data_IF_502644910320
#
_entry.id   IF_502644910320
#
_cell.length_a   1.000
_cell.length_b   1.000
_cell.length_c   1.000
_cell.angle_alpha   90.00
_cell.angle_beta   90.00
_cell.angle_gamma   90.00
#
_symmetry.space_group_name_H-M   'P 1'
#
loop_
_entity.id
_entity.type
_entity.pdbx_description
1 polymer ?
#
# COMPACT_ATOMS: atom_id res chain seq x y z
N UNK A 1 -23.87 14.45 -10.81
CA UNK A 1 -22.78 13.57 -11.14
C UNK A 1 -21.61 12.92 -9.72
N UNK A 2 -21.37 11.58 -9.36
CA UNK A 2 -21.01 11.57 -8.61
C UNK A 2 -20.31 10.40 -8.95
N UNK A 3 -18.96 10.14 -9.24
CA UNK A 3 -17.36 9.50 -9.99
C UNK A 3 -17.42 8.36 -9.13
N UNK A 4 -17.36 7.56 -9.37
CA UNK A 4 -17.10 6.03 -8.52
C UNK A 4 -16.16 4.99 -9.40
N UNK A 5 -15.58 4.56 -8.65
CA UNK A 5 -14.81 3.18 -8.82
C UNK A 5 -14.66 2.03 -8.80
N UNK A 6 -15.02 0.99 -9.76
CA UNK A 6 -14.84 -0.92 -9.33
C UNK A 6 -13.85 -1.29 -9.73
N UNK A 7 -13.50 -2.34 -8.80
CA UNK A 7 -12.31 -3.11 -9.32
C UNK A 7 -12.67 -4.48 -9.14
N UNK A 8 -13.41 -5.34 -10.60
CA UNK A 8 -13.43 -6.87 -10.45
C UNK A 8 -11.99 -7.79 -10.10
N UNK A 9 -11.84 -8.43 -8.99
CA UNK A 9 -10.47 -9.00 -8.73
C UNK A 9 -11.17 -10.76 -8.83
N UNK A 10 -11.41 -11.08 -9.69
CA UNK A 10 -11.58 -12.06 -10.29
C UNK A 10 -11.44 -11.69 -11.73
N UNK A 11 -11.48 -10.78 -12.19
CA UNK A 11 -10.71 -10.31 -13.66
C UNK A 11 -9.12 -10.16 -13.73
N UNK A 12 -9.13 -9.78 -12.24
CA UNK A 12 -7.81 -8.57 -12.17
C UNK A 12 -6.51 -9.89 -12.29
N UNK A 13 -5.61 -9.97 -13.57
CA UNK A 13 -4.71 -11.01 -13.26
C UNK A 13 -2.68 -10.45 -12.96
N UNK A 14 -2.99 -8.99 -12.31
CA UNK A 14 -2.03 -8.44 -11.52
C UNK A 14 -1.09 -7.93 -12.54
N UNK A 15 -1.28 -7.91 -13.97
CA UNK A 15 0.08 -7.51 -14.84
C UNK A 15 0.45 -6.10 -14.81
N UNK A 16 -0.09 -5.03 -13.62
CA UNK A 16 0.69 -4.46 -13.22
C UNK A 16 0.16 -2.81 -14.26
N UNK A 17 -0.37 -3.44 -15.47
CA UNK A 17 -0.76 -2.07 -16.19
C UNK A 17 -0.76 -0.86 -16.23
N UNK A 18 -1.63 -0.72 -15.20
CA UNK A 18 -2.53 0.14 -14.26
C UNK A 18 -1.86 1.01 -13.29
N UNK A 19 -0.53 0.54 -12.90
CA UNK A 19 0.25 0.89 -11.65
C UNK A 19 1.73 1.72 -12.80
N UNK A 20 2.00 1.08 -14.27
CA UNK A 20 2.55 1.96 -15.05
C UNK A 20 2.16 3.10 -15.43
N UNK A 21 0.81 2.75 -16.14
CA UNK A 21 0.14 3.75 -16.94
C UNK A 21 -0.39 4.94 -16.13
N UNK A 22 -0.81 4.89 -14.46
CA UNK A 22 -1.00 5.55 -13.94
C UNK A 22 0.43 6.36 -13.58
N UNK A 23 1.93 5.93 -13.04
CA UNK A 23 2.86 6.36 -13.26
C UNK A 23 2.95 7.12 -14.45
N UNK A 24 3.18 7.20 -15.38
CA UNK A 24 3.54 7.96 -16.72
C UNK A 24 2.55 9.23 -17.03
N UNK A 25 1.18 8.72 -17.00
CA UNK A 25 0.39 9.50 -16.71
C UNK A 25 0.17 11.34 -16.63
N UNK A 26 0.47 10.55 -14.67
CA UNK A 26 0.50 11.56 -14.11
C UNK A 26 2.18 11.82 -13.31
N UNK A 27 3.14 11.74 -14.08
CA UNK A 27 4.98 11.97 -13.70
C UNK A 27 5.09 11.62 -12.03
N UNK A 28 4.86 10.40 -11.62
CA UNK A 28 4.76 9.85 -10.32
C UNK A 28 6.40 9.96 -10.10
N UNK A 29 6.54 10.52 -9.25
CA UNK A 29 8.52 10.09 -8.77
C UNK A 29 8.24 8.61 -8.40
N UNK A 30 9.87 7.99 -9.15
CA UNK A 30 9.85 6.53 -9.06
C UNK A 30 9.70 5.97 -7.40
N UNK A 31 9.84 6.31 -6.28
CA UNK A 31 9.62 6.50 -4.99
C UNK A 31 8.45 5.72 -4.57
N UNK A 32 7.42 6.80 -5.25
CA UNK A 32 6.24 7.12 -4.67
C UNK A 32 5.15 6.10 -5.87
N UNK A 33 3.93 6.14 -5.28
CA UNK A 33 2.68 5.45 -6.36
C UNK A 33 1.62 5.68 -5.88
N UNK A 34 0.23 6.65 -6.99
CA UNK A 34 -1.08 6.72 -6.85
C UNK A 34 -1.81 5.31 -6.91
N UNK A 35 -1.20 4.34 -6.88
CA UNK A 35 -1.77 3.05 -7.11
C UNK A 35 -0.95 2.26 -7.40
N UNK A 36 -1.34 1.12 -6.65
CA UNK A 36 -0.27 -0.45 -6.43
C UNK A 36 -1.13 -1.46 -6.24
N UNK A 37 -0.69 -2.56 -7.11
CA UNK A 37 -1.35 -3.74 -7.21
C UNK A 37 -0.67 -4.41 -6.16
N UNK A 38 -1.31 -5.15 -5.21
CA UNK A 38 -0.86 -6.11 -3.82
C UNK A 38 -1.36 -7.70 -4.53
N UNK A 39 -0.56 -8.63 -4.15
CA UNK A 39 -0.94 -9.76 -4.36
C UNK A 39 -0.70 -10.46 -2.54
N UNK A 40 -2.09 -11.79 -2.58
CA UNK A 40 -1.30 -12.43 -1.61
C UNK A 40 -1.84 -14.05 -2.27
N UNK A 41 -0.75 -14.89 -1.49
CA UNK A 41 -1.12 -16.17 -1.57
C UNK A 41 -1.97 -17.20 -0.46
N UNK A 42 -3.03 -18.14 -1.32
CA UNK A 42 -4.25 -18.23 -0.49
C UNK A 42 -3.85 -19.39 -0.56
N UNK A 43 -3.84 -20.40 1.00
CA UNK A 43 -4.01 -22.12 0.61
C UNK A 43 -2.90 -22.71 0.81
N UNK A 44 -2.53 -23.59 1.00
CA UNK A 44 -1.07 -24.81 0.66
C UNK A 44 -1.40 -25.89 -0.33
N UNK A 45 0.00 -26.29 -0.72
CA UNK A 45 0.14 -26.91 -2.21
C UNK A 45 -0.41 -28.07 -1.93
N UNK A 46 -1.30 -28.80 -2.92
CA UNK A 46 -1.48 -28.43 -4.26
C UNK A 46 -2.76 -27.61 -4.32
N UNK A 47 -3.76 -27.33 -3.19
CA UNK A 47 -5.01 -26.06 -2.98
C UNK A 47 -3.96 -24.61 -2.85
N UNK A 48 -3.36 -24.43 -4.03
CA UNK A 48 -2.96 -23.01 -4.18
C UNK A 48 -3.50 -21.66 -4.78
N UNK A 49 -3.91 -20.37 -4.56
CA UNK A 49 -4.28 -19.47 -5.30
C UNK A 49 -4.00 -18.34 -5.10
N UNK A 50 -3.57 -17.54 -6.21
CA UNK A 50 -3.31 -16.12 -5.72
C UNK A 50 -4.12 -14.65 -6.19
N UNK A 51 -4.00 -14.24 -4.96
CA UNK A 51 -5.39 -12.62 -5.61
C UNK A 51 -4.38 -11.30 -5.89
N UNK A 52 -4.72 -10.74 -6.77
CA UNK A 52 -4.53 -9.61 -7.11
C UNK A 52 -5.24 -8.14 -6.42
N UNK A 53 -4.69 -7.12 -5.65
CA UNK A 53 -5.57 -6.05 -5.66
C UNK A 53 -4.73 -4.98 -5.86
N UNK A 54 -5.84 -3.95 -7.16
CA UNK A 54 -4.97 -3.41 -7.22
C UNK A 54 -5.87 -2.13 -6.29
N UNK A 55 -5.02 -1.49 -5.78
CA UNK A 55 -5.17 -0.40 -4.08
C UNK A 55 -4.68 1.06 -4.71
N UNK A 56 -5.83 1.93 -4.58
CA UNK A 56 -5.25 3.60 -5.04
C UNK A 56 -6.11 4.05 -4.20
N UNK A 57 -6.45 5.47 -3.76
CA UNK A 57 -7.24 6.46 -3.04
C UNK A 57 -8.90 5.93 -3.36
N UNK A 58 -9.75 6.07 -2.20
CA UNK A 58 -10.84 5.33 -2.32
C UNK A 58 -12.27 6.80 -2.67
N UNK A 59 -11.57 7.76 -2.54
CA UNK A 59 -12.35 8.89 -2.44
C UNK A 59 -13.28 9.54 -1.93
N UNK A 60 -13.66 8.67 -0.48
CA UNK A 60 -14.18 8.84 0.11
C UNK A 60 -15.34 9.96 -0.08
N UNK A 61 -16.55 9.96 0.09
CA UNK A 61 -17.65 10.78 0.71
C UNK A 61 -17.26 11.83 1.67
N UNK A 62 -17.03 11.10 2.78
CA UNK A 62 -16.60 11.86 4.07
C UNK A 62 -14.69 11.68 4.49
N UNK A 63 -14.27 11.94 3.76
CA UNK A 63 -12.39 11.65 3.47
C UNK A 63 -12.15 12.78 4.81
N UNK A 64 -11.32 11.95 5.55
CA UNK A 64 -11.01 12.55 7.03
C UNK A 64 -9.59 12.79 6.17
N UNK A 65 -8.95 13.33 5.64
CA UNK A 65 -7.75 13.65 4.75
C UNK A 65 -8.21 15.12 4.33
N UNK A 66 -9.38 15.30 3.61
CA UNK A 66 -9.93 16.62 3.52
C UNK A 66 -10.41 17.76 4.74
N UNK A 67 -10.93 16.89 5.48
CA UNK A 67 -11.38 17.68 7.23
C UNK A 67 -9.88 18.53 8.03
N UNK A 68 -9.01 17.26 7.93
CA UNK A 68 -7.72 17.80 8.50
C UNK A 68 -7.19 19.07 8.08
N UNK A 69 -7.00 19.30 6.58
CA UNK A 69 -6.26 19.81 5.90
C UNK A 69 -6.22 21.54 6.50
N UNK A 70 -5.33 22.19 6.73
CA UNK A 70 -5.36 23.51 7.78
C UNK A 70 -5.69 24.60 6.15
N UNK A 71 -4.73 24.27 5.43
CA UNK A 71 -5.20 25.16 3.98
C UNK A 71 -6.02 24.55 2.88
N UNK A 72 -6.96 23.69 3.70
CA UNK A 72 -8.08 23.07 2.46
C UNK A 72 -7.41 23.39 0.88
N UNK A 73 -6.14 22.60 0.88
CA UNK A 73 -5.52 21.91 -0.27
C UNK A 73 -5.82 20.47 -0.52
N UNK A 74 -6.80 19.68 -0.16
CA UNK A 74 -6.86 18.90 -0.18
C UNK A 74 -9.10 19.31 0.04
N UNK A 75 -9.40 18.95 -1.21
CA UNK A 75 -10.90 19.80 -1.32
C UNK A 75 -11.71 18.77 -2.36
N UNK A 76 -13.05 18.60 -2.38
CA UNK A 76 -14.18 18.03 -3.24
C UNK A 76 -14.30 18.91 -4.34
N UNK A 77 -14.10 18.03 -5.59
CA UNK A 77 -14.79 18.98 -7.09
C UNK A 77 -15.91 18.49 -6.95
N UNK A 78 -16.98 19.22 -8.39
CA UNK A 78 -18.23 18.83 -8.00
C UNK A 78 -18.96 17.28 -8.41
N UNK A 79 -18.22 17.22 -9.01
CA UNK A 79 -18.06 15.36 -9.41
C UNK A 79 -17.97 14.60 -8.38
N UNK A 80 -17.80 14.79 -7.29
CA UNK A 80 -17.31 14.05 -5.86
C UNK A 80 -15.85 13.97 -5.89
N UNK A 81 -14.75 14.09 -6.71
CA UNK A 81 -13.60 13.46 -6.26
C UNK A 81 -12.85 14.28 -5.38
N UNK A 82 -12.38 13.93 -4.42
CA UNK A 82 -11.27 14.51 -3.77
C UNK A 82 -9.80 14.84 -4.38
N UNK A 83 -9.49 16.07 -4.36
CA UNK A 83 -8.30 16.81 -5.26
C UNK A 83 -8.10 17.05 -4.25
N UNK A 84 -6.73 17.02 -5.21
CA UNK A 84 -5.62 17.93 -4.39
C UNK A 84 -4.79 19.35 -5.02
N UNK A 85 -4.54 20.19 -3.90
CA UNK A 85 -4.11 21.66 -4.39
C UNK A 85 -2.65 22.03 -4.46
N UNK A 86 -1.81 21.65 -5.38
CA UNK A 86 -0.41 21.47 -4.85
C UNK A 86 -0.08 22.71 -4.15
N UNK A 87 -0.62 23.95 -5.22
CA UNK A 87 0.08 25.27 -4.82
C UNK A 87 -0.57 25.93 -3.18
N UNK A 88 -1.61 24.87 -2.88
CA UNK A 88 -1.92 25.76 -1.76
C UNK A 88 -1.43 24.54 -0.36
N UNK A 89 -1.00 23.37 -0.82
CA UNK A 89 -0.03 22.66 0.34
C UNK A 89 0.89 23.03 0.99
N UNK A 90 0.99 22.70 2.52
CA UNK A 90 2.05 23.74 3.12
C UNK A 90 3.06 22.26 3.71
N UNK A 91 2.89 20.62 3.07
CA UNK A 91 3.46 19.87 3.20
C UNK A 91 4.08 19.43 4.69
N UNK A 92 2.78 19.60 5.26
CA UNK A 92 2.36 19.31 6.82
C UNK A 92 2.11 17.88 6.76
N UNK A 93 2.05 17.13 6.11
CA UNK A 93 1.63 15.55 5.91
C UNK A 93 0.42 14.95 7.26
N UNK A 94 -0.31 15.77 7.92
CA UNK A 94 -1.48 15.66 8.32
C UNK A 94 -2.78 14.88 7.71
N UNK A 95 -2.81 15.30 6.71
CA UNK A 95 -3.23 14.01 5.72
C UNK A 95 -3.18 12.51 5.49
N UNK A 96 -1.90 12.68 5.24
CA UNK A 96 -0.86 11.05 5.51
C UNK A 96 -1.59 10.08 6.64
N UNK A 97 -1.57 11.20 8.18
CA UNK A 97 -2.28 10.40 8.88
C UNK A 97 -3.64 10.19 9.28
N UNK A 98 -4.11 11.20 8.68
CA UNK A 98 -5.99 11.07 8.82
C UNK A 98 -6.29 10.02 7.86
N UNK A 99 -5.40 9.54 6.79
CA UNK A 99 -5.64 8.62 5.69
C UNK A 99 -6.05 6.90 6.09
N UNK A 100 -7.31 6.51 6.03
CA UNK A 100 -7.07 5.18 6.78
C UNK A 100 -6.44 4.24 5.96
N UNK A 101 -6.36 4.40 4.44
CA UNK A 101 -5.86 3.87 3.40
C UNK A 101 -4.36 3.30 3.07
N UNK A 102 -3.56 4.58 3.32
CA UNK A 102 -2.60 5.10 3.11
C UNK A 102 -2.17 5.25 1.91
N UNK A 103 -3.21 6.32 1.45
CA UNK A 103 -3.70 6.50 0.05
C UNK A 103 -2.38 7.85 -0.48
N UNK A 104 -1.99 8.37 0.59
CA UNK A 104 -1.42 9.81 0.61
C UNK A 104 -0.15 9.59 0.70
N UNK A 105 1.06 10.20 -0.14
CA UNK A 105 2.33 10.03 0.34
C UNK A 105 3.04 11.46 0.20
N UNK A 106 3.70 11.88 0.85
CA UNK A 106 4.96 13.30 0.22
C UNK A 106 5.83 12.94 -0.44
N UNK A 107 5.30 14.01 -1.83
CA UNK A 107 5.87 13.74 -2.70
C UNK A 107 7.09 14.22 -2.74
N UNK A 108 8.60 13.49 -2.95
CA UNK A 108 9.82 14.10 -2.41
C UNK A 108 10.72 15.34 -3.25
N UNK A 109 9.74 15.78 -4.03
CA UNK A 109 10.20 16.49 -5.03
C UNK A 109 9.72 18.08 -4.89
N UNK A 110 8.09 17.80 -4.88
CA UNK A 110 7.93 19.09 -4.51
C UNK A 110 7.79 19.64 -2.86
N UNK A 111 7.61 18.47 -1.96
CA UNK A 111 8.04 18.38 -0.49
C UNK A 111 6.11 18.89 -0.09
N UNK A 112 5.02 18.62 -1.73
CA UNK A 112 3.81 18.36 -0.92
C UNK A 112 3.14 17.55 -1.26
N UNK A 113 1.76 17.22 -0.13
CA UNK A 113 0.75 15.35 -0.43
C UNK A 113 0.75 15.40 -1.67
N UNK A 114 0.85 14.12 -1.96
CA UNK A 114 -0.05 13.84 -3.44
C UNK A 114 -0.68 12.03 -3.27
N UNK A 115 -1.42 12.08 -4.40
CA UNK A 115 -2.61 10.94 -3.96
C UNK A 115 -2.81 10.59 -5.23
N UNK A 116 -4.02 9.39 -5.61
CA UNK A 116 -4.95 9.29 -6.95
C UNK A 116 -6.04 10.67 -6.95
N UNK A 117 -5.90 11.24 -7.99
CA UNK A 117 -6.72 12.16 -8.17
C UNK A 117 -8.32 11.78 -9.10
N UNK A 118 -8.01 10.66 -9.57
CA UNK A 118 -8.68 9.64 -10.20
C UNK A 118 -8.81 10.17 -11.94
N UNK A 119 -7.65 10.58 -12.16
CA UNK A 119 -7.32 11.78 -13.72
C UNK A 119 -8.35 12.55 -13.96
N UNK A 120 -8.49 13.65 -12.78
CA UNK A 120 -9.46 14.68 -12.85
C UNK A 120 -9.19 15.55 -14.69
N UNK A 121 -7.93 15.56 -14.72
CA UNK A 121 -7.11 15.98 -15.71
C UNK A 121 -7.71 15.57 -16.90
N UNK A 122 -8.04 14.19 -17.02
CA UNK A 122 -8.52 13.45 -18.11
C UNK A 122 -10.04 13.65 -18.23
N UNK A 123 -10.79 13.62 -17.27
CA UNK A 123 -12.07 13.62 -17.13
C UNK A 123 -12.64 14.82 -17.54
N UNK A 124 -11.82 15.98 -17.18
CA UNK A 124 -12.54 17.53 -17.90
C UNK A 124 -12.83 17.54 -19.16
N UNK A 125 -11.63 16.66 -19.92
CA UNK A 125 -11.23 16.55 -21.35
C UNK A 125 -12.05 15.19 -22.31
N UNK A 126 -13.21 14.64 -21.27
CA UNK A 126 -14.46 13.52 -21.39
C UNK A 126 -13.19 12.64 -21.79
N UNK A 127 -12.18 12.24 -21.45
CA UNK A 127 -11.20 11.04 -21.31
C UNK A 127 -11.42 10.40 -20.07
N UNK A 128 -11.14 8.76 -20.46
CA UNK A 128 -11.86 7.79 -19.05
C UNK A 128 -10.29 7.92 -18.35
N UNK A 129 -9.97 7.18 -17.18
CA UNK A 129 -8.24 7.70 -16.29
C UNK A 129 -7.75 6.38 -16.92
N UNK A 130 -6.37 6.79 -16.90
CA UNK A 130 -5.77 6.16 -17.45
C UNK A 130 -5.92 4.58 -17.19
N UNK A 131 -5.47 4.59 -16.21
CA UNK A 131 -5.54 2.90 -15.17
C UNK A 131 -6.76 2.22 -16.44
N UNK A 132 -7.63 2.98 -16.21
CA UNK A 132 -8.84 1.96 -16.94
C UNK A 132 -8.68 1.68 -18.27
N UNK A 133 -8.53 2.83 -19.13
CA UNK A 133 -7.80 2.50 -20.39
C UNK A 133 -6.72 1.19 -20.60
N UNK A 134 -5.51 1.61 -19.76
CA UNK A 134 -4.78 0.18 -19.75
C UNK A 134 -5.04 -1.19 -19.19
N UNK A 135 -5.95 -1.30 -18.79
CA UNK A 135 -6.37 -2.86 -18.58
C UNK A 135 -6.81 -3.62 -19.49
N UNK A 136 -6.17 -4.73 -19.55
CA UNK A 136 -6.16 -5.79 -20.94
C UNK A 136 -7.64 -6.54 -20.62
N UNK A 137 -8.03 -6.69 -19.25
CA UNK A 137 -8.81 -7.59 -18.65
C UNK A 137 -10.29 -7.11 -18.34
N UNK A 138 -10.49 -5.61 -18.33
CA UNK A 138 -11.45 -4.85 -18.18
C UNK A 138 -11.68 -4.30 -16.25
N UNK A 139 -11.14 -4.94 -15.85
CA UNK A 139 -11.63 -5.59 -14.44
C UNK A 139 -11.51 -4.36 -13.36
N UNK A 140 -11.22 -3.00 -14.21
CA UNK A 140 -11.10 -1.62 -13.68
C UNK A 140 -12.41 -1.35 -14.30
N UNK A 141 -13.36 -0.51 -13.93
CA UNK A 141 -14.50 -0.06 -14.31
C UNK A 141 -14.88 1.53 -13.54
N UNK A 142 -15.30 2.67 -14.39
CA UNK A 142 -15.40 3.80 -14.27
C UNK A 142 -16.76 4.46 -14.24
N UNK A 143 -17.20 5.33 -13.60
CA UNK A 143 -18.01 5.70 -13.88
C UNK A 143 -19.10 7.03 -13.21
N UNK A 144 -20.53 7.52 -13.26
CA UNK A 144 -21.38 7.82 -12.93
C UNK A 144 -22.01 6.31 -11.67
N UNK A 145 -21.48 6.72 -10.26
CA UNK A 145 -22.40 5.85 -9.59
C UNK A 145 -24.18 6.42 -9.15
N UNK A 146 -24.68 7.35 -9.84
CA UNK A 146 -25.86 8.00 -9.86
C UNK A 146 -26.82 7.84 -11.37
N UNK A 147 -26.06 7.45 -12.02
CA UNK A 147 -26.50 7.38 -13.25
C UNK A 147 -26.90 5.58 -13.52
N UNK A 148 -28.02 5.68 -13.30
CA UNK A 148 -28.41 3.95 -13.74
C UNK A 148 -28.00 3.13 -14.36
N UNK A 149 -27.74 4.41 -15.60
CA UNK A 149 -27.33 3.59 -17.05
C UNK A 149 -26.01 3.64 -17.70
N UNK A 150 -25.28 4.04 -16.76
CA UNK A 150 -23.72 3.74 -16.49
C UNK A 150 -23.34 2.46 -16.20
N UNK A 151 -22.23 1.96 -16.94
CA UNK A 151 -21.28 1.11 -17.10
C UNK A 151 -21.47 0.87 -15.02
N UNK A 152 -20.59 1.40 -14.48
CA UNK A 152 -20.46 0.77 -13.17
C UNK A 152 -21.82 0.79 -12.38
N UNK A 153 -22.94 1.53 -12.65
CA UNK A 153 -24.42 1.40 -11.98
C UNK A 153 -24.56 0.23 -12.17
N UNK A 154 -24.61 -0.15 -13.48
CA UNK A 154 -24.99 -1.53 -14.46
C UNK A 154 -24.37 -2.55 -13.70
N UNK A 155 -23.69 -2.35 -13.06
CA UNK A 155 -22.36 -3.39 -12.62
C UNK A 155 -22.85 -4.13 -11.42
N UNK A 156 -22.46 -2.95 -10.58
CA UNK A 156 -23.05 -2.82 -9.15
C UNK A 156 -24.71 -3.39 -8.80
N UNK A 157 -25.00 -3.20 -9.55
CA UNK A 157 -26.80 -3.70 -10.15
C UNK A 157 -26.48 -5.24 -9.67
N UNK A 158 -26.01 -5.70 -10.82
CA UNK A 158 -25.89 -7.04 -11.26
C UNK A 158 -24.79 -7.75 -10.16
N UNK A 159 -24.22 -7.42 -9.30
CA UNK A 159 -23.25 -7.67 -8.38
C UNK A 159 -23.52 -7.43 -6.87
N UNK A 160 -24.53 -6.79 -6.62
CA UNK A 160 -25.11 -6.10 -5.32
C UNK A 160 -24.81 -7.23 -3.99
N UNK A 161 -24.61 -8.26 -4.41
CA UNK A 161 -24.88 -9.31 -3.16
C UNK A 161 -22.94 -9.32 -3.15
N UNK A 162 -22.01 -8.73 -3.73
CA UNK A 162 -20.33 -9.32 -4.05
C UNK A 162 -19.69 -7.88 -3.98
N UNK A 163 -20.30 -6.84 -3.67
CA UNK A 163 -19.83 -5.44 -3.73
C UNK A 163 -19.05 -5.22 -2.54
N UNK A 164 -17.64 -5.41 -2.10
CA UNK A 164 -17.39 -4.72 -1.16
C UNK A 164 -16.29 -3.34 -1.28
N UNK A 165 -16.24 -2.32 -0.03
CA UNK A 165 -15.40 -1.59 0.19
C UNK A 165 -14.45 -1.65 1.33
N UNK A 166 -13.05 -0.90 1.41
CA UNK A 166 -12.38 -1.31 2.38
C UNK A 166 -12.36 -0.72 3.18
N UNK A 167 -12.04 -0.95 4.82
CA UNK A 167 -12.38 -0.74 6.08
C UNK A 167 -13.57 0.13 5.95
N UNK A 168 -14.56 -0.85 5.72
CA UNK A 168 -16.42 -0.20 6.06
C UNK A 168 -15.89 0.62 7.82
N UNK A 169 -15.83 -0.20 8.88
CA UNK A 169 -15.52 0.26 10.26
C UNK A 169 -14.96 1.73 10.13
N UNK A 170 -14.64 2.40 9.58
CA UNK A 170 -13.53 3.27 9.36
C UNK A 170 -14.80 4.66 8.59
N UNK A 171 -16.17 3.88 8.53
CA UNK A 171 -17.17 4.97 8.42
C UNK A 171 -16.79 6.42 6.85
N UNK A 172 -16.03 6.12 6.26
CA UNK A 172 -15.67 7.10 5.73
C UNK A 172 -16.53 7.26 4.62
N UNK A 173 -17.35 6.37 4.05
CA UNK A 173 -18.04 5.91 3.02
C UNK A 173 -17.22 5.95 1.49
N UNK A 174 -16.53 4.91 1.32
CA UNK A 174 -15.83 5.23 0.21
C UNK A 174 -16.65 5.21 -1.34
N UNK A 175 -15.80 5.80 -2.65
CA UNK A 175 -16.58 5.45 -3.66
C UNK A 175 -15.94 4.61 -4.68
N UNK A 176 -15.09 3.87 -4.02
CA UNK A 176 -13.77 2.72 -4.68
C UNK A 176 -14.28 1.29 -4.34
N UNK A 177 -15.39 0.47 -4.96
CA UNK A 177 -15.91 -0.65 -4.94
C UNK A 177 -14.57 -2.00 -5.05
N UNK A 178 -15.25 -2.92 -4.54
CA UNK A 178 -14.64 -4.45 -5.10
C UNK A 178 -15.47 -5.41 -5.70
N UNK A 179 -15.27 -5.79 -6.19
CA UNK A 179 -15.86 -7.29 -6.59
C UNK A 179 -15.17 -8.77 -6.46
N UNK A 180 -15.75 -9.92 -6.14
CA UNK A 180 -14.65 -11.01 -5.81
C UNK A 180 -13.48 -10.85 -5.02
N UNK A 181 -12.52 -11.66 -5.45
CA UNK A 181 -11.12 -11.99 -4.68
C UNK A 181 -11.27 -12.91 -3.34
N UNK A 182 -12.69 -12.62 -2.62
CA UNK A 182 -12.58 -13.45 -1.37
C UNK A 182 -12.09 -12.30 0.05
N UNK A 183 -12.74 -12.91 1.31
CA UNK A 183 -12.60 -12.06 2.12
C UNK A 183 -10.68 -11.19 2.75
N UNK A 184 -10.01 -12.90 2.37
CA UNK A 184 -8.72 -12.11 2.62
C UNK A 184 -7.76 -11.05 1.85
N UNK A 185 -8.36 -11.06 0.59
CA UNK A 185 -8.07 -9.60 0.37
C UNK A 185 -8.29 -7.89 0.46
N UNK A 186 -9.19 -8.00 1.29
CA UNK A 186 -9.61 -6.70 1.54
C UNK A 186 -9.27 -6.81 3.31
N UNK A 187 -9.98 -7.73 4.07
CA UNK A 187 -9.78 -7.77 4.55
C UNK A 187 -8.00 -8.49 6.02
N UNK A 188 -7.37 -7.21 6.54
CA UNK A 188 -6.64 -8.17 7.11
C UNK A 188 -6.91 -8.66 8.60
N UNK A 189 -7.57 -8.64 9.05
CA UNK A 189 -7.82 -9.45 10.10
C UNK A 189 -7.69 -11.29 9.47
N UNK A 190 -8.55 -11.39 8.40
CA UNK A 190 -9.17 -12.85 7.77
C UNK A 190 -7.75 -13.58 7.77
N UNK A 191 -6.71 -12.96 8.05
CA UNK A 191 -5.42 -13.57 8.10
C UNK A 191 -4.87 -13.78 9.48
N UNK A 192 -4.80 -15.39 9.64
CA UNK A 192 -3.62 -16.23 10.61
C UNK A 192 -2.30 -15.95 10.33
N UNK A 193 -2.03 -15.41 11.28
CA UNK A 193 -0.11 -15.35 11.68
C UNK A 193 -0.41 -16.96 12.25
N UNK A 194 0.68 -17.77 10.87
CA UNK A 194 1.15 -19.23 11.24
C UNK A 194 2.61 -19.14 11.74
N UNK A 195 2.05 -19.56 13.26
CA UNK A 195 3.87 -19.70 14.02
C UNK A 195 4.98 -21.18 13.20
N UNK A 196 6.10 -20.20 13.23
CA UNK A 196 6.89 -20.81 12.73
C UNK A 196 7.46 -20.32 11.40
N UNK A 197 6.81 -19.29 10.38
CA UNK A 197 6.59 -19.06 9.36
C UNK A 197 7.04 -17.94 8.94
N UNK A 198 7.40 -17.18 9.98
CA UNK A 198 8.11 -15.67 9.93
C UNK A 198 9.63 -15.65 9.84
N UNK A 199 10.19 -14.67 9.60
CA UNK A 199 11.43 -14.38 10.04
C UNK A 199 11.79 -13.80 11.27
N UNK A 200 11.17 -14.28 11.99
CA UNK A 200 11.24 -13.31 13.34
C UNK A 200 10.08 -14.28 14.65
N UNK A 201 9.61 -15.31 14.09
CA UNK A 201 9.06 -16.31 14.62
C UNK A 201 9.81 -16.89 15.56
N UNK A 202 11.07 -16.58 15.99
CA UNK A 202 11.90 -17.14 16.76
C UNK A 202 12.02 -16.52 17.79
N UNK A 203 11.71 -14.77 17.80
CA UNK A 203 11.98 -13.62 18.37
C UNK A 203 10.55 -13.47 19.40
N UNK A 204 10.65 -14.51 20.43
CA UNK A 204 9.33 -14.38 21.36
C UNK A 204 10.02 -13.47 22.34
N UNK A 205 11.14 -12.81 22.72
CA UNK A 205 11.27 -11.79 23.20
C UNK A 205 12.57 -11.11 22.93
N UNK A 206 12.52 -9.50 23.04
CA UNK A 206 13.27 -8.90 22.40
C UNK A 206 14.42 -9.20 23.81
N UNK A 207 15.79 -9.38 23.84
CA UNK A 207 16.50 -9.34 25.17
C UNK A 207 16.82 -8.08 25.38
N UNK A 208 16.93 -7.19 25.93
CA UNK A 208 16.89 -5.73 26.77
C UNK A 208 18.34 -5.42 26.52
N UNK A 209 18.66 -5.21 25.37
CA UNK A 209 20.37 -5.04 24.81
C UNK A 209 20.41 -3.68 25.52
N UNK A 210 20.47 -3.50 26.44
CA UNK A 210 21.15 -2.47 27.61
C UNK A 210 20.65 -2.41 28.75
N UNK A 211 20.84 -1.28 30.01
CA UNK A 211 20.63 -1.45 31.46
C UNK A 211 19.03 -1.00 31.32
N UNK A 212 18.69 -1.86 32.44
CA UNK A 212 16.64 -1.52 32.74
C UNK A 212 16.75 -0.16 33.59
N UNK A 213 17.66 0.06 34.29
CA UNK A 213 17.53 1.48 34.93
C UNK A 213 17.61 2.55 34.20
N UNK A 214 18.54 1.93 32.54
CA UNK A 214 19.10 3.41 31.40
C UNK A 214 17.93 3.64 30.75
N UNK A 215 16.74 4.66 30.60
CA UNK A 215 16.40 4.69 29.34
C UNK A 215 16.13 4.75 28.04
N UNK A 216 15.45 4.67 27.42
CA UNK A 216 15.69 4.41 25.98
C UNK A 216 16.57 5.81 25.33
N UNK A 217 16.44 7.39 25.57
CA UNK A 217 17.18 8.04 25.33
C UNK A 217 18.65 7.84 25.94
N UNK A 218 19.31 7.45 27.48
CA UNK A 218 20.28 7.49 27.57
C UNK A 218 21.00 6.52 26.68
N UNK A 219 20.67 5.61 26.40
CA UNK A 219 21.52 5.02 25.08
C UNK A 219 22.01 5.42 23.93
N UNK A 220 20.86 6.69 23.79
CA UNK A 220 21.91 7.41 22.60
C UNK A 220 22.61 8.80 23.09
N UNK A 221 22.43 8.75 24.21
CA UNK A 221 23.28 9.83 25.08
C UNK A 221 24.65 9.34 25.67
N UNK A 222 24.90 8.06 25.67
CA UNK A 222 25.69 7.35 26.31
C UNK A 222 27.12 7.36 25.27
N UNK A 223 26.86 6.98 24.25
CA UNK A 223 28.29 7.33 22.80
C UNK A 223 28.79 9.11 23.05
N UNK A 224 27.95 9.81 23.88
CA UNK A 224 29.09 11.42 23.92
C UNK A 224 29.24 11.91 25.49
N UNK A 225 29.02 10.88 26.20
CA UNK A 225 29.10 11.30 28.24
C UNK A 225 30.43 10.20 28.22
N UNK A 226 30.98 9.32 27.40
CA UNK A 226 32.22 8.30 28.10
C UNK A 226 33.33 8.57 27.74
N UNK A 227 34.40 9.22 27.85
CA UNK A 227 35.79 9.03 27.83
C UNK A 227 36.73 7.88 28.07
N UNK A 228 36.48 6.88 27.18
CA UNK A 228 36.82 5.55 27.28
C UNK A 228 37.25 4.77 25.61
N UNK A 229 38.79 5.07 25.74
CA UNK A 229 38.66 3.92 24.02
C UNK A 229 37.70 2.99 23.69
N UNK A 230 37.14 2.49 22.46
CA UNK A 230 36.41 2.20 21.74
C UNK A 230 37.75 0.99 21.63
N UNK A 231 38.07 -0.03 21.80
CA UNK A 231 38.24 -1.69 21.34
C UNK A 231 37.41 -2.44 20.08
N UNK A 232 37.36 -1.98 19.20
CA UNK A 232 36.84 -2.52 17.80
C UNK A 232 37.03 -4.13 17.63
N UNK A 233 36.79 -4.80 18.93
CA UNK A 233 36.67 -6.11 18.48
C UNK A 233 35.74 -6.77 18.97
N UNK A 234 34.67 -6.94 18.34
CA UNK A 234 33.34 -7.31 18.05
C UNK A 234 32.41 -7.01 16.91
N UNK A 235 33.20 -7.05 15.37
CA UNK A 235 31.77 -6.78 14.68
C UNK A 235 31.87 -8.36 13.44
N UNK A 236 32.71 -8.90 13.79
CA UNK A 236 33.25 -10.40 12.58
C UNK A 236 34.04 -11.09 13.31
N UNK A 237 33.30 -12.06 14.01
CA UNK A 237 34.21 -13.18 14.21
C UNK A 237 33.26 -14.21 13.31
N UNK A 238 32.93 -14.57 12.04
CA UNK A 238 32.65 -15.74 11.13
C UNK A 238 33.30 -17.00 12.32
N UNK A 239 32.87 -17.65 12.76
CA UNK A 239 33.27 -18.85 13.55
C UNK A 239 33.45 -19.90 12.16
N UNK A 240 34.70 -20.10 11.69
CA UNK A 240 35.20 -21.42 11.10
C UNK A 240 35.39 -22.36 12.01
N UNK A 241 34.41 -23.19 11.40
CA UNK A 241 34.61 -24.83 11.44
C UNK A 241 35.82 -25.62 11.16
N UNK A 242 36.86 -25.45 12.20
CA UNK A 242 38.23 -26.81 11.83
C UNK A 242 38.37 -27.02 13.13
N UNK A 243 37.77 -28.11 13.44
CA UNK A 243 38.72 -29.39 13.83
C UNK A 243 37.84 -30.99 13.90
N UNK A 244 37.60 -31.72 12.58
CA UNK A 244 37.17 -33.08 12.95
C UNK A 244 38.15 -33.28 12.09
N UNK A 245 38.91 -34.25 12.47
CA UNK A 245 40.00 -35.03 11.92
C UNK A 245 39.51 -35.97 11.66
N UNK A 246 39.86 -36.69 10.41
CA UNK A 246 40.08 -37.90 9.70
C UNK A 246 40.34 -38.35 8.24
N UNK A 247 41.58 -38.23 7.85
CA UNK A 247 42.03 -38.88 6.66
C UNK A 247 41.33 -39.72 5.93
N UNK A 248 41.28 -39.29 4.33
CA UNK A 248 41.41 -40.72 3.53
C UNK A 248 42.33 -39.45 2.63
N UNK A 249 43.37 -41.24 2.17
CA UNK A 249 44.21 -39.96 0.69
C UNK A 249 43.69 -40.00 -0.67
N UNK A 250 44.24 -39.44 -1.51
CA UNK A 250 44.36 -39.43 -3.13
C UNK A 250 43.37 -40.03 -3.87
N UNK A 251 44.25 -39.50 -5.20
CA UNK A 251 43.32 -39.44 -6.42
C UNK A 251 42.52 -39.13 -6.92
N UNK A 252 42.31 -38.43 -8.37
CA UNK A 252 42.99 -37.80 -9.26
C UNK A 252 41.67 -37.57 -10.76
N UNK A 253 42.01 -36.76 -11.17
CA UNK A 253 41.38 -36.71 -12.64
C UNK A 253 40.37 -35.97 -13.23
N UNK A 254 40.06 -35.13 -14.33
CA UNK A 254 39.04 -34.68 -15.11
C UNK A 254 37.63 -34.13 -14.49
#
# INVERSE_FOLDING_TARGET
MKLGFLVDLNLCMGCKGCEIACKVENEVPLSSWRLRVKYIDIGVFPDTSRSFTPLRCNHCESAPCERICPVSALHYLENGIVNIDNARCIGCAGCMMACPYGAIYMDPETNTADKCTYCAHRIESGMMPACVVACPVEANIFGDVEDDTSNISLYIMEHQGSVQVRKPEKHTSPKHYYVGGGTFTLDPLAHKRIEGYGLFNQITHLDAIGDKNHGVLDRFLAPFTSHGEADNKSFMNFDNDANAHESHEEEGGH
#
